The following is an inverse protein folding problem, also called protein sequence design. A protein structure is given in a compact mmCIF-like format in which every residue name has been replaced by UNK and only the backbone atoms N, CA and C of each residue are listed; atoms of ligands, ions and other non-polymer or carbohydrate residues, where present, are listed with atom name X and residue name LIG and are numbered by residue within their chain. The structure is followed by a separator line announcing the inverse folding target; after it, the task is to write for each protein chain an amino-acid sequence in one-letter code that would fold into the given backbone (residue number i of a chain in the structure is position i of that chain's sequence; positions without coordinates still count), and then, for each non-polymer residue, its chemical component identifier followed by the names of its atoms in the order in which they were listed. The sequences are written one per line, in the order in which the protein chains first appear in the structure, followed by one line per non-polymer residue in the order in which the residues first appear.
data_IF_520595910017
#
_entry.id   IF_520595910017
#
_cell.length_a   1.000
_cell.length_b   1.000
_cell.length_c   1.000
_cell.angle_alpha   90.00
_cell.angle_beta   90.00
_cell.angle_gamma   90.00
#
_symmetry.space_group_name_H-M   'P 1'
#
loop_
_entity.id
_entity.type
_entity.pdbx_description
1 polymer ?
#
# COMPACT_ATOMS: atom_id res chain seq x y z
N UNK A 1 27.77 18.51 13.66
CA UNK A 1 27.24 18.19 14.02
C UNK A 1 26.17 19.67 14.30
N UNK A 2 25.24 20.01 13.02
CA UNK A 2 23.95 21.53 13.25
C UNK A 2 23.48 21.01 11.94
N UNK A 3 22.23 20.72 11.92
CA UNK A 3 21.25 20.55 11.20
C UNK A 3 21.04 21.73 10.14
N UNK A 4 20.89 22.02 9.13
CA UNK A 4 21.01 23.49 8.55
C UNK A 4 19.56 23.69 7.26
N UNK A 5 18.47 22.97 7.37
CA UNK A 5 17.47 23.16 6.08
C UNK A 5 17.77 24.18 5.32
N UNK A 6 18.03 23.74 4.00
CA UNK A 6 17.93 24.77 2.83
C UNK A 6 16.80 25.57 2.84
N UNK A 7 16.84 26.47 3.37
CA UNK A 7 16.23 27.96 2.73
C UNK A 7 17.50 28.88 2.65
N UNK A 8 18.12 29.15 0.73
CA UNK A 8 18.84 29.23 0.17
C UNK A 8 20.05 28.79 -0.39
N UNK A 9 20.68 28.72 -1.34
CA UNK A 9 21.24 27.99 -2.59
C UNK A 9 23.24 29.16 -1.89
N UNK A 10 23.63 28.17 -1.52
CA UNK A 10 25.47 27.83 -1.81
C UNK A 10 26.17 26.90 -2.06
N UNK A 11 26.50 26.25 -3.03
CA UNK A 11 27.88 25.66 -3.30
C UNK A 11 28.11 24.00 -3.18
N UNK A 12 28.94 23.25 -4.12
CA UNK A 12 29.13 22.44 -4.49
C UNK A 12 29.88 21.08 -3.25
N UNK A 13 29.38 19.61 -3.35
CA UNK A 13 29.75 19.12 -2.41
C UNK A 13 29.02 17.43 -2.45
N UNK A 14 29.49 17.10 -3.54
CA UNK A 14 29.13 15.47 -3.81
C UNK A 14 28.84 14.72 -2.48
N UNK A 15 27.44 14.42 -1.90
CA UNK A 15 27.07 13.53 -1.37
C UNK A 15 25.62 12.81 -1.11
N UNK A 16 25.23 12.09 -1.28
CA UNK A 16 24.06 10.97 -0.94
C UNK A 16 23.20 11.66 0.37
N UNK A 17 23.53 13.05 0.83
CA UNK A 17 23.44 13.67 2.30
C UNK A 17 21.83 14.36 2.07
N UNK A 18 21.82 15.21 1.31
CA UNK A 18 20.50 16.03 1.57
C UNK A 18 19.56 15.91 0.45
N UNK A 19 18.49 15.00 0.40
CA UNK A 19 17.30 15.18 -0.48
C UNK A 19 16.31 16.30 -0.08
N UNK A 20 16.22 17.22 -1.07
CA UNK A 20 15.59 18.56 -0.87
C UNK A 20 13.95 18.19 -0.57
N UNK A 21 13.37 17.80 0.34
CA UNK A 21 12.26 17.96 0.85
C UNK A 21 11.54 18.97 0.09
N UNK A 22 10.60 18.80 -0.64
CA UNK A 22 9.96 20.33 -1.14
C UNK A 22 8.60 20.10 -0.97
N UNK A 23 8.44 20.97 -0.40
CA UNK A 23 6.61 21.23 0.16
C UNK A 23 5.29 21.69 -0.22
N UNK A 24 6.17 22.14 -1.97
CA UNK A 24 4.91 22.98 -2.67
C UNK A 24 5.42 22.33 -4.32
N UNK A 25 5.00 22.22 -4.82
CA UNK A 25 4.93 21.83 -6.55
C UNK A 25 3.99 22.97 -6.89
N UNK A 26 3.68 23.74 -6.58
CA UNK A 26 2.78 25.09 -7.08
C UNK A 26 4.00 26.30 -6.82
N UNK A 27 4.95 26.20 -6.48
CA UNK A 27 5.61 27.68 -6.59
C UNK A 27 7.12 27.10 -7.50
N UNK A 28 5.87 28.16 -8.81
CA UNK A 28 7.09 28.03 -10.00
C UNK A 28 8.03 28.56 -9.77
N UNK A 29 8.47 29.12 -9.01
CA UNK A 29 10.26 29.87 -8.79
C UNK A 29 10.68 28.61 -7.94
N UNK A 30 10.26 27.86 -7.32
CA UNK A 30 10.99 26.44 -6.94
C UNK A 30 11.33 25.32 -7.99
N UNK A 31 10.14 25.45 -8.58
CA UNK A 31 10.18 24.22 -10.14
C UNK A 31 11.00 24.65 -11.09
N UNK A 32 10.81 26.34 -11.39
CA UNK A 32 12.40 26.71 -12.29
C UNK A 32 13.29 26.55 -11.67
N UNK A 33 13.41 26.89 -10.50
CA UNK A 33 14.65 26.95 -9.80
C UNK A 33 15.46 25.46 -9.53
N UNK A 34 14.58 24.68 -9.62
CA UNK A 34 15.01 22.86 -9.45
C UNK A 34 15.47 22.57 -11.16
N UNK A 35 14.39 22.97 -11.74
CA UNK A 35 14.71 22.64 -13.53
C UNK A 35 16.11 23.39 -14.12
N UNK A 36 16.26 24.90 -13.33
CA UNK A 36 17.44 25.53 -13.88
C UNK A 36 18.82 24.41 -13.31
N UNK A 37 18.76 24.28 -11.63
CA UNK A 37 19.71 23.24 -11.17
C UNK A 37 20.12 22.18 -11.76
N UNK A 38 19.13 21.53 -12.19
CA UNK A 38 19.23 20.66 -12.59
C UNK A 38 19.48 20.34 -14.36
N UNK A 39 19.97 21.74 -15.07
CA UNK A 39 20.16 21.33 -16.12
C UNK A 39 19.15 21.11 -17.68
N UNK A 40 17.59 21.43 -16.69
CA UNK A 40 16.88 21.00 -17.91
C UNK A 40 16.14 21.89 -18.54
N UNK A 41 16.44 22.96 -18.26
CA UNK A 41 16.22 24.38 -18.87
C UNK A 41 16.99 24.53 -20.22
N UNK A 42 16.37 24.55 -21.33
CA UNK A 42 17.33 24.87 -22.87
C UNK A 42 16.92 26.54 -22.68
N UNK A 43 17.93 27.36 -23.53
CA UNK A 43 18.06 28.20 -23.79
C UNK A 43 17.08 28.39 -25.07
N UNK A 44 15.78 29.31 -25.03
CA UNK A 44 14.89 29.61 -25.92
C UNK A 44 13.35 28.67 -25.81
N UNK A 45 13.62 27.49 -25.25
CA UNK A 45 12.63 26.44 -24.63
C UNK A 45 11.82 27.25 -23.97
N UNK A 46 10.15 27.09 -24.71
CA UNK A 46 9.06 27.36 -23.08
C UNK A 46 9.31 26.87 -21.96
N UNK A 47 8.80 27.50 -20.94
CA UNK A 47 9.35 27.21 -19.03
C UNK A 47 9.22 25.53 -19.24
N UNK A 48 10.23 24.70 -18.31
CA UNK A 48 10.08 23.33 -17.98
C UNK A 48 8.38 23.48 -17.08
N UNK A 49 7.77 24.04 -16.85
CA UNK A 49 7.07 24.60 -16.22
C UNK A 49 5.73 23.94 -17.23
N UNK A 50 5.74 24.83 -18.19
CA UNK A 50 4.67 24.38 -18.95
C UNK A 50 4.25 22.75 -19.66
N UNK A 51 5.54 22.10 -20.06
CA UNK A 51 5.85 20.77 -20.29
C UNK A 51 5.30 20.22 -19.19
N UNK A 52 5.81 20.50 -17.94
CA UNK A 52 5.72 20.09 -16.89
C UNK A 52 4.30 19.61 -16.44
N UNK A 53 3.41 20.78 -16.47
CA UNK A 53 2.16 21.14 -16.25
C UNK A 53 1.14 20.77 -16.67
N UNK A 54 1.56 20.73 -18.49
CA UNK A 54 0.90 19.46 -19.32
C UNK A 54 0.50 18.44 -18.89
N UNK A 55 1.73 17.66 -18.37
CA UNK A 55 1.45 16.08 -18.57
C UNK A 55 1.20 16.02 -16.66
N UNK A 56 1.15 16.64 -16.02
CA UNK A 56 0.62 16.62 -14.48
C UNK A 56 -0.69 17.10 -14.81
N UNK A 57 -1.43 17.72 -15.58
CA UNK A 57 -3.01 17.92 -16.03
C UNK A 57 -3.54 16.89 -16.80
N UNK A 58 -2.69 15.90 -17.57
CA UNK A 58 -3.38 14.82 -17.94
C UNK A 58 -3.32 13.36 -17.09
N UNK A 59 -2.81 13.36 -15.45
CA UNK A 59 -2.87 12.69 -15.17
C UNK A 59 -4.08 12.53 -14.27
N UNK A 60 -4.83 11.45 -14.25
CA UNK A 60 -6.52 11.61 -13.50
C UNK A 60 -6.34 11.79 -12.10
N UNK A 61 -7.29 12.58 -12.26
CA UNK A 61 -7.56 13.03 -10.39
C UNK A 61 -8.72 14.30 -10.58
N UNK A 62 -8.40 15.47 -9.95
CA UNK A 62 -9.33 16.72 -10.00
C UNK A 62 -8.44 17.43 -9.30
N UNK A 63 -8.18 19.00 -9.85
CA UNK A 63 -7.68 20.36 -9.22
C UNK A 63 -5.78 19.71 -9.02
N UNK A 64 -5.83 20.14 -7.82
CA UNK A 64 -4.08 19.59 -7.67
C UNK A 64 -4.07 18.34 -6.95
N UNK A 65 -5.48 17.46 -6.85
CA UNK A 65 -4.63 15.62 -6.56
C UNK A 65 -4.99 15.13 -7.71
N UNK A 66 -3.76 14.84 -8.12
CA UNK A 66 -3.29 14.01 -9.08
C UNK A 66 -2.47 12.77 -9.28
N UNK A 67 -2.38 11.54 -9.42
CA UNK A 67 -2.45 10.52 -9.46
C UNK A 67 -1.75 9.76 -10.38
N UNK A 68 -0.68 9.23 -10.69
CA UNK A 68 -0.06 8.52 -11.68
C UNK A 68 1.50 8.17 -12.42
N UNK A 69 1.68 7.75 -13.13
CA UNK A 69 3.20 8.22 -13.74
C UNK A 69 3.53 8.62 -14.97
N UNK A 70 4.57 8.89 -15.41
CA UNK A 70 4.72 9.94 -16.44
C UNK A 70 6.57 9.77 -16.90
N UNK A 71 6.71 9.33 -17.89
CA UNK A 71 8.02 9.26 -17.97
C UNK A 71 8.14 10.44 -18.97
N UNK A 72 9.14 11.22 -19.03
CA UNK A 72 9.65 12.24 -20.11
C UNK A 72 11.31 11.62 -21.26
N UNK A 73 11.04 11.15 -21.99
CA UNK A 73 12.44 10.60 -22.89
C UNK A 73 13.67 12.11 -22.53
N UNK A 74 14.80 11.59 -22.85
CA UNK A 74 15.61 12.51 -23.39
C UNK A 74 15.02 13.43 -24.12
N UNK A 75 15.70 14.68 -24.63
CA UNK A 75 14.86 15.73 -25.29
C UNK A 75 15.52 15.89 -26.94
N UNK A 76 16.95 15.31 -26.73
CA UNK A 76 17.65 15.59 -28.16
C UNK A 76 18.22 13.78 -28.92
N UNK A 77 17.61 13.72 -29.98
CA UNK A 77 18.85 12.75 -30.64
C UNK A 77 20.05 13.41 -31.07
N UNK A 78 21.00 11.87 -30.80
CA UNK A 78 22.10 12.34 -30.56
C UNK A 78 23.33 12.88 -31.80
N UNK A 79 22.72 13.31 -32.53
CA UNK A 79 23.52 13.64 -33.83
C UNK A 79 23.96 14.69 -33.99
N UNK A 80 24.22 15.85 -33.16
CA UNK A 80 24.53 17.33 -33.59
C UNK A 80 25.15 18.02 -32.99
N UNK A 81 25.64 17.49 -31.23
CA UNK A 81 26.24 18.02 -30.16
C UNK A 81 27.73 17.96 -30.41
N UNK A 82 28.82 18.62 -30.29
CA UNK A 82 30.21 18.28 -29.83
C UNK A 82 30.34 17.36 -29.01
N UNK A 83 30.81 16.74 -29.01
CA UNK A 83 31.59 15.60 -28.44
C UNK A 83 32.04 16.03 -27.09
N UNK A 84 31.68 17.51 -26.51
CA UNK A 84 32.74 17.95 -25.17
C UNK A 84 31.39 17.51 -24.18
N UNK A 85 31.94 16.80 -23.51
CA UNK A 85 31.15 16.68 -22.05
C UNK A 85 30.22 16.47 -21.80
N UNK A 86 29.26 14.75 -22.51
CA UNK A 86 28.21 14.38 -22.42
C UNK A 86 27.18 15.08 -21.44
N UNK A 87 25.95 15.67 -21.56
CA UNK A 87 24.81 15.50 -20.97
C UNK A 87 24.20 14.24 -21.21
N UNK A 88 24.59 13.28 -20.43
CA UNK A 88 23.68 12.05 -20.65
C UNK A 88 22.55 12.10 -20.92
N UNK A 89 22.05 10.92 -21.37
CA UNK A 89 20.61 10.80 -21.66
C UNK A 89 20.36 10.90 -20.39
N UNK A 90 19.52 11.92 -19.95
CA UNK A 90 18.76 12.02 -18.48
C UNK A 90 17.23 11.82 -18.98
N UNK A 91 16.89 10.87 -18.25
CA UNK A 91 15.14 10.84 -18.34
C UNK A 91 14.19 11.25 -16.95
N UNK A 92 12.81 11.83 -17.15
CA UNK A 92 12.35 12.04 -15.55
C UNK A 92 11.01 11.11 -15.69
N UNK A 93 11.33 10.65 -14.40
CA UNK A 93 10.01 9.71 -13.84
C UNK A 93 9.38 10.58 -13.10
N UNK A 94 8.37 10.87 -13.13
CA UNK A 94 7.11 11.68 -12.72
C UNK A 94 6.24 10.46 -11.85
N UNK A 95 6.21 10.25 -10.56
CA UNK A 95 5.13 9.51 -10.09
C UNK A 95 4.76 10.21 -8.94
N UNK A 96 3.31 10.21 -9.04
CA UNK A 96 2.26 10.84 -7.88
C UNK A 96 1.04 9.79 -7.41
N UNK A 97 1.69 8.90 -6.32
CA UNK A 97 1.40 8.29 -5.04
C UNK A 97 0.26 8.65 -4.29
N UNK A 98 -0.76 8.14 -4.09
CA UNK A 98 -1.68 8.65 -2.49
C UNK A 98 -1.89 8.04 -1.81
N UNK A 99 -1.96 8.63 -0.51
CA UNK A 99 -1.58 7.54 0.63
C UNK A 99 -2.61 8.40 1.94
N UNK A 100 -2.88 7.03 2.87
CA UNK A 100 -3.31 7.44 4.34
C UNK A 100 -2.78 8.23 5.19
N UNK A 101 -3.41 9.70 5.39
CA UNK A 101 -3.04 10.49 6.33
C UNK A 101 -3.53 10.41 7.95
N UNK A 102 -2.80 11.33 8.59
CA UNK A 102 -3.39 11.63 10.09
C UNK A 102 -4.08 13.35 9.56
N UNK A 103 -5.35 13.78 10.02
CA UNK A 103 -5.72 14.97 10.08
C UNK A 103 -5.12 15.27 11.60
N UNK A 104 -4.05 16.39 11.69
CA UNK A 104 -3.22 16.90 12.79
C UNK A 104 -4.67 18.00 13.05
N UNK A 105 -5.28 18.04 14.02
CA UNK A 105 -6.70 18.48 14.62
C UNK A 105 -6.40 19.91 14.52
N UNK A 106 -5.20 20.60 13.69
CA UNK A 106 -5.36 21.97 14.09
C UNK A 106 -5.34 22.95 12.49
N UNK A 107 -5.56 21.93 11.91
CA UNK A 107 -5.34 22.56 10.42
C UNK A 107 -6.96 22.71 9.90
N UNK A 108 -6.99 24.03 10.15
CA UNK A 108 -8.35 24.91 9.48
C UNK A 108 -7.76 24.75 8.25
N UNK A 109 -8.84 24.15 7.28
CA UNK A 109 -8.40 23.20 6.17
C UNK A 109 -8.86 24.14 4.95
N UNK A 110 -7.67 25.30 4.35
CA UNK A 110 -8.03 26.24 3.02
C UNK A 110 -8.67 25.93 1.85
N UNK A 111 -8.58 26.76 1.19
CA UNK A 111 -9.15 26.55 -0.22
C UNK A 111 -8.15 25.58 -0.84
N UNK A 112 -6.97 25.72 -0.26
CA UNK A 112 -5.42 25.45 -1.30
C UNK A 112 -5.28 24.20 -0.75
N UNK A 113 -5.93 23.34 -0.43
CA UNK A 113 -5.09 22.01 -0.02
C UNK A 113 -4.89 21.09 -0.61
N UNK A 114 -3.82 20.22 -0.37
CA UNK A 114 -3.56 19.34 -1.25
C UNK A 114 -3.47 17.85 -0.74
N UNK A 115 -4.54 17.82 0.86
CA UNK A 115 -5.12 16.56 0.95
C UNK A 115 -6.11 16.54 0.83
N UNK A 116 -6.97 15.44 0.76
CA UNK A 116 -8.52 15.12 0.68
C UNK A 116 -9.12 14.61 1.95
N UNK A 117 -10.15 14.82 2.20
CA UNK A 117 -10.98 13.88 2.90
C UNK A 117 -11.26 12.70 2.35
N UNK A 118 -10.83 11.27 3.00
CA UNK A 118 -11.35 10.06 2.24
C UNK A 118 -12.02 10.16 1.33
N UNK A 119 -13.76 10.65 1.53
CA UNK A 119 -14.81 10.87 1.34
C UNK A 119 -14.50 11.60 -0.14
N UNK A 120 -14.18 12.45 -0.15
CA UNK A 120 -13.80 13.15 -1.19
C UNK A 120 -12.56 12.60 -2.22
N UNK A 121 -11.88 11.83 -1.75
CA UNK A 121 -11.57 11.15 -2.73
C UNK A 121 -11.90 10.13 -3.70
N UNK A 122 -12.65 9.84 -2.95
CA UNK A 122 -13.91 8.61 -3.73
C UNK A 122 -14.24 9.10 -5.05
N UNK A 123 -14.57 10.60 -4.66
CA UNK A 123 -15.58 11.45 -5.72
C UNK A 123 -14.13 11.55 -6.89
N UNK A 124 -12.79 12.07 -7.06
CA UNK A 124 -11.77 11.92 -7.56
C UNK A 124 -12.39 10.89 -9.40
N UNK A 125 -13.45 9.76 -9.21
CA UNK A 125 -13.91 8.98 -10.22
C UNK A 125 -14.72 9.09 -11.48
N UNK A 126 -14.89 10.32 -10.43
CA UNK A 126 -16.77 10.51 -11.13
C UNK A 126 -16.93 11.42 -11.90
N UNK A 127 -17.16 12.20 -13.21
CA UNK A 127 -17.20 13.37 -13.58
C UNK A 127 -18.13 14.47 -12.61
N UNK A 128 -17.65 14.52 -11.60
CA UNK A 128 -18.82 15.66 -10.55
C UNK A 128 -19.04 17.22 -11.03
N UNK A 129 -19.04 17.55 -12.34
CA UNK A 129 -19.71 18.46 -12.56
C UNK A 129 -20.87 19.23 -12.24
N UNK A 130 -21.78 18.27 -11.24
CA UNK A 130 -23.07 18.70 -10.85
C UNK A 130 -23.66 18.57 -9.62
N UNK A 131 -22.88 18.39 -8.77
CA UNK A 131 -23.09 18.09 -7.28
C UNK A 131 -21.80 18.36 -6.20
N UNK A 132 -22.21 19.52 -5.81
CA UNK A 132 -21.26 19.85 -4.62
C UNK A 132 -23.08 19.82 -3.63
N UNK A 133 -23.45 18.85 -3.30
CA UNK A 133 -24.46 18.91 -1.89
C UNK A 133 -23.74 19.47 -1.05
N UNK A 134 -23.88 19.80 -0.18
CA UNK A 134 -23.16 20.58 1.06
C UNK A 134 -23.90 19.56 2.07
N UNK A 135 -22.72 19.18 2.14
CA UNK A 135 -23.14 18.02 3.63
C UNK A 135 -22.92 18.66 4.95
N UNK A 136 -24.24 18.78 5.61
CA UNK A 136 -23.63 19.07 6.70
C UNK A 136 -22.89 18.63 7.62
N UNK A 137 -22.08 18.82 8.65
CA UNK A 137 -20.81 18.93 9.02
C UNK A 137 -21.60 18.25 10.60
N UNK A 138 -22.69 18.48 11.21
CA UNK A 138 -23.14 18.04 12.40
C UNK A 138 -22.77 16.72 12.92
N UNK A 139 -22.49 15.52 12.36
CA UNK A 139 -22.50 14.29 12.68
C UNK A 139 -20.97 13.97 13.20
N UNK A 140 -20.53 14.51 14.10
CA UNK A 140 -18.96 14.37 14.91
C UNK A 140 -18.97 13.10 15.46
N UNK A 141 -19.30 11.84 14.38
CA UNK A 141 -19.13 10.42 14.60
C UNK A 141 -17.37 10.44 14.82
N UNK A 142 -16.83 10.00 15.52
CA UNK A 142 -14.98 9.65 15.70
C UNK A 142 -14.41 9.26 15.14
N UNK A 143 -14.96 8.57 13.90
CA UNK A 143 -13.85 9.05 12.93
C UNK A 143 -13.08 10.18 11.90
N UNK A 144 -12.54 10.72 13.12
CA UNK A 144 -11.84 11.73 12.79
C UNK A 144 -11.10 11.78 11.46
N UNK A 145 -11.13 12.81 10.85
CA UNK A 145 -11.06 12.63 8.58
C UNK A 145 -9.98 12.17 8.90
N UNK A 146 -9.86 10.73 8.21
CA UNK A 146 -9.03 10.25 7.43
C UNK A 146 -8.62 10.72 6.46
N UNK A 147 -7.49 11.34 6.15
CA UNK A 147 -6.96 12.49 5.08
C UNK A 147 -6.50 11.38 3.76
N UNK A 148 -6.36 11.49 2.75
CA UNK A 148 -5.76 11.01 1.46
C UNK A 148 -4.11 12.09 1.42
N UNK A 149 -3.64 11.94 2.12
CA UNK A 149 -2.23 12.72 1.01
C UNK A 149 -1.94 12.21 -0.43
N UNK A 150 -1.23 12.82 -0.86
CA UNK A 150 -0.38 12.93 -2.42
C UNK A 150 1.17 13.11 -1.93
N UNK A 151 1.75 11.69 -2.29
CA UNK A 151 3.08 12.36 -2.57
C UNK A 151 3.90 12.21 -3.87
N UNK A 152 4.74 13.35 -4.70
CA UNK A 152 5.08 13.15 -6.22
C UNK A 152 6.67 13.07 -5.74
N UNK A 153 6.95 11.99 -6.71
CA UNK A 153 8.47 11.48 -6.77
C UNK A 153 8.69 12.19 -8.21
N UNK A 154 10.19 12.99 -7.93
CA UNK A 154 10.28 13.04 -9.64
C UNK A 154 12.05 12.56 -9.50
N UNK A 155 12.19 11.52 -10.07
CA UNK A 155 13.15 10.62 -10.19
C UNK A 155 14.42 10.95 -12.01
N UNK A 156 15.42 11.82 -11.68
CA UNK A 156 16.05 12.21 -12.57
C UNK A 156 17.41 11.04 -12.96
N UNK A 157 17.86 10.52 -12.10
CA UNK A 157 18.65 9.60 -12.26
C UNK A 157 18.28 8.14 -11.47
N UNK A 158 18.96 7.54 -11.36
CA UNK A 158 19.22 6.56 -10.18
C UNK A 158 20.23 6.70 -8.92
N UNK A 159 20.01 7.90 -8.87
CA UNK A 159 21.47 8.70 -7.73
C UNK A 159 20.59 10.09 -7.56
N UNK A 160 19.66 10.18 -7.81
CA UNK A 160 18.92 11.59 -7.77
C UNK A 160 17.27 11.67 -7.92
N UNK A 161 16.63 12.23 -6.98
CA UNK A 161 15.31 12.02 -6.69
C UNK A 161 14.53 13.16 -5.71
N UNK A 162 13.42 13.86 -6.39
CA UNK A 162 12.84 15.14 -5.70
C UNK A 162 11.91 14.52 -5.15
N UNK A 163 11.34 14.49 -3.52
CA UNK A 163 10.28 14.04 -3.44
C UNK A 163 9.42 15.54 -2.57
N UNK A 164 7.97 15.00 -2.98
CA UNK A 164 6.87 16.03 -2.49
C UNK A 164 5.90 15.70 -1.58
N UNK A 165 5.59 16.18 -0.19
CA UNK A 165 4.38 15.68 0.31
C UNK A 165 3.59 16.77 0.41
N UNK A 166 2.33 16.35 0.20
CA UNK A 166 0.71 17.47 0.30
C UNK A 166 1.16 18.26 1.78
N UNK A 167 1.00 19.37 1.77
CA UNK A 167 1.38 20.27 2.68
C UNK A 167 0.72 20.26 4.06
N UNK A 168 -0.36 19.41 4.26
CA UNK A 168 -0.83 18.55 5.02
C UNK A 168 -0.42 17.85 5.93
N UNK A 169 0.63 17.30 5.46
CA UNK A 169 1.47 16.01 5.94
C UNK A 169 2.31 16.63 7.16
N UNK A 170 1.67 16.43 8.42
CA UNK A 170 2.52 16.48 9.68
C UNK A 170 3.47 15.95 10.07
N UNK A 171 3.61 14.80 9.15
CA UNK A 171 5.32 13.80 9.38
C UNK A 171 6.25 14.50 8.56
N UNK A 172 6.26 15.82 8.49
CA UNK A 172 7.38 16.72 7.59
C UNK A 172 8.92 16.20 8.52
N UNK A 173 9.02 16.02 9.53
CA UNK A 173 10.36 15.64 10.28
C UNK A 173 11.14 13.97 9.96
N UNK A 174 9.85 13.56 9.33
CA UNK A 174 10.17 11.79 9.44
C UNK A 174 10.24 11.86 8.21
N UNK A 175 11.83 11.31 8.07
CA UNK A 175 12.07 11.46 6.53
C UNK A 175 11.98 10.05 6.55
N UNK A 176 10.95 9.40 5.15
CA UNK A 176 10.30 8.36 5.21
C UNK A 176 11.57 7.28 5.15
N UNK A 177 12.57 6.96 4.38
CA UNK A 177 13.79 6.31 4.44
C UNK A 177 14.30 6.05 5.83
N UNK A 178 14.53 4.87 5.59
CA UNK A 178 15.10 4.36 7.11
C UNK A 178 16.91 4.26 6.64
N UNK A 179 17.42 5.05 8.23
CA UNK A 179 18.87 5.19 7.75
C UNK A 179 19.98 4.22 6.63
N UNK A 180 19.39 3.64 6.38
CA UNK A 180 20.14 2.29 5.80
C UNK A 180 19.61 2.18 4.20
N UNK A 181 18.58 2.89 3.75
CA UNK A 181 18.38 3.15 2.48
C UNK A 181 18.64 4.30 1.69
N UNK A 182 19.61 5.11 2.42
CA UNK A 182 20.65 6.07 1.64
C UNK A 182 21.54 4.99 0.92
N UNK A 183 22.04 3.84 0.88
CA UNK A 183 22.47 3.53 -0.37
C UNK A 183 22.06 2.90 -1.63
N UNK A 184 20.28 3.00 -1.20
CA UNK A 184 19.41 2.53 -2.21
C UNK A 184 19.19 3.53 -3.50
N UNK A 185 19.35 3.14 -4.80
CA UNK A 185 18.94 3.83 -5.68
C UNK A 185 17.71 4.55 -5.98
N UNK A 186 17.47 6.21 -6.53
CA UNK A 186 16.31 6.27 -6.16
C UNK A 186 14.98 5.89 -6.77
N UNK A 187 15.08 4.72 -7.67
CA UNK A 187 14.17 4.10 -7.89
C UNK A 187 13.85 2.66 -7.03
N UNK A 188 14.28 2.32 -6.46
CA UNK A 188 14.07 1.48 -5.21
C UNK A 188 13.74 2.33 -3.74
N UNK A 189 14.34 3.55 -3.78
CA UNK A 189 14.15 4.19 -2.47
C UNK A 189 12.40 4.56 -2.74
N UNK A 190 11.98 5.00 -3.54
CA UNK A 190 10.76 5.65 -4.14
C UNK A 190 9.61 4.21 -3.91
N UNK A 191 10.40 2.71 -4.16
CA UNK A 191 9.66 1.81 -4.11
C UNK A 191 9.22 1.60 -2.48
N UNK A 192 10.35 1.29 -1.62
CA UNK A 192 10.39 1.52 -0.15
C UNK A 192 10.08 2.63 0.90
N UNK A 193 9.86 3.85 0.18
CA UNK A 193 8.75 5.14 0.55
C UNK A 193 7.38 4.56 0.22
N UNK A 194 7.24 4.32 -0.77
CA UNK A 194 5.70 3.38 -1.33
C UNK A 194 5.38 2.52 0.00
N UNK A 195 5.98 1.43 -0.36
CA UNK A 195 5.97 0.23 0.92
C UNK A 195 5.53 0.67 2.42
N UNK A 196 6.87 1.38 3.07
CA UNK A 196 6.75 2.42 4.36
C UNK A 196 5.52 2.92 4.57
N UNK A 197 4.76 2.96 3.77
CA UNK A 197 3.21 3.99 4.24
C UNK A 197 2.43 2.81 4.60
N UNK A 198 2.46 1.69 4.54
CA UNK A 198 1.68 0.30 4.55
C UNK A 198 0.90 0.79 6.30
N UNK A 199 1.95 1.39 7.30
CA UNK A 199 1.95 1.10 8.71
C UNK A 199 0.39 2.11 8.73
N UNK A 200 0.30 3.50 7.59
CA UNK A 200 -0.78 4.00 7.97
C UNK A 200 -2.00 3.41 7.13
N UNK A 201 -2.06 2.55 6.65
CA UNK A 201 -3.35 1.68 6.19
C UNK A 201 -3.37 1.00 7.24
N UNK A 202 -2.48 0.03 7.84
CA UNK A 202 -2.81 -0.91 9.08
C UNK A 202 -3.61 0.04 10.55
N UNK A 203 -3.41 1.55 10.38
CA UNK A 203 -3.44 2.50 11.79
C UNK A 203 -5.03 2.60 11.09
N UNK A 204 -5.26 3.13 9.79
CA UNK A 204 -6.72 3.34 8.81
C UNK A 204 -7.48 2.24 9.05
N UNK A 205 -7.14 1.02 8.49
CA UNK A 205 -7.91 -0.18 8.80
C UNK A 205 -8.93 -0.31 10.80
N UNK A 206 -7.52 -0.15 11.37
CA UNK A 206 -8.21 -0.44 13.05
C UNK A 206 -8.62 0.67 13.36
N UNK A 207 -8.94 1.74 12.86
CA UNK A 207 -9.46 3.01 12.93
C UNK A 207 -11.35 2.29 12.92
N UNK A 208 -11.05 2.09 11.24
CA UNK A 208 -12.60 1.79 10.42
C UNK A 208 -13.15 0.80 11.59
N UNK A 209 -12.24 -0.03 12.11
CA UNK A 209 -12.68 -1.13 12.79
C UNK A 209 -13.47 -0.85 14.08
N UNK A 210 -12.51 0.39 14.68
CA UNK A 210 -13.02 0.41 16.12
C UNK A 210 -14.40 1.14 16.07
N UNK A 211 -14.83 2.12 14.90
CA UNK A 211 -16.01 2.54 14.41
C UNK A 211 -16.94 2.05 13.98
N UNK A 212 -16.52 0.66 13.49
CA UNK A 212 -17.77 -0.58 13.05
C UNK A 212 -17.98 -1.60 14.25
N UNK A 213 -17.54 -1.39 15.23
CA UNK A 213 -17.41 -2.31 16.53
C UNK A 213 -18.19 -1.02 17.20
N UNK A 214 -18.07 -0.04 17.48
CA UNK A 214 -18.74 0.66 18.37
C UNK A 214 -20.40 1.07 17.84
N UNK A 215 -20.52 1.01 16.46
CA UNK A 215 -21.61 1.32 15.79
C UNK A 215 -22.48 -0.15 16.37
N UNK A 216 -21.99 -1.09 16.15
CA UNK A 216 -22.53 -2.37 16.36
C UNK A 216 -22.71 -2.64 18.24
N UNK A 217 -21.92 -1.98 18.70
CA UNK A 217 -21.99 -1.84 20.49
C UNK A 217 -23.50 -0.59 20.31
N UNK A 218 -23.86 0.05 19.51
CA UNK A 218 -24.71 0.92 19.95
C UNK A 218 -26.22 1.08 18.80
N UNK A 219 -25.93 -0.35 18.33
CA UNK A 219 -27.32 -1.20 17.74
C UNK A 219 -27.68 -2.07 18.70
N UNK A 220 -26.77 -3.09 19.50
CA UNK A 220 -27.21 -4.02 20.41
C UNK A 220 -27.74 -3.12 21.49
N UNK A 221 -27.26 -1.99 22.09
CA UNK A 221 -27.96 -1.13 23.06
C UNK A 221 -29.23 -1.11 22.73
N UNK A 222 -29.24 -0.18 21.09
CA UNK A 222 -30.55 0.29 20.90
C UNK A 222 -31.82 -0.66 20.78
N UNK A 223 -31.49 -1.86 20.33
CA UNK A 223 -32.29 -3.38 20.45
C UNK A 223 -32.38 -3.58 21.90
N UNK A 224 -31.68 -3.63 22.72
CA UNK A 224 -31.91 -4.03 23.97
C UNK A 224 -32.73 -3.46 24.92
N UNK A 225 -32.57 -1.66 24.75
CA UNK A 225 -33.25 -0.89 25.50
C UNK A 225 -34.61 -0.87 24.90
N UNK A 226 -35.43 -1.15 23.46
CA UNK A 226 -36.24 -1.39 23.24
C UNK A 226 -37.40 -2.50 23.84
N UNK A 227 -37.25 -3.34 24.67
CA UNK A 227 -37.63 -4.16 25.70
C UNK A 227 -38.73 -3.30 26.80
N UNK A 228 -37.90 -2.37 27.10
CA UNK A 228 -38.27 -1.24 28.25
C UNK A 228 -39.51 -0.46 27.46
N UNK A 229 -40.60 -0.31 28.27
CA UNK A 229 -41.92 0.06 28.20
C UNK A 229 -42.25 1.45 27.57
N UNK A 230 -42.87 1.60 26.12
CA UNK A 230 -42.70 2.86 25.63
C UNK A 230 -43.76 3.92 25.95
N UNK A 231 -43.62 4.80 26.39
CA UNK A 231 -44.35 6.24 26.27
C UNK A 231 -43.98 6.50 24.74
N UNK A 232 -45.43 7.47 24.33
CA UNK A 232 -45.19 8.05 23.03
C UNK A 232 -43.67 8.85 22.53
N UNK A 233 -43.32 9.48 23.93
CA UNK A 233 -41.89 9.86 23.46
C UNK A 233 -40.63 9.51 23.26
N UNK A 234 -40.69 8.48 23.35
CA UNK A 234 -40.12 6.84 24.04
C UNK A 234 -39.77 6.52 21.84
N UNK A 235 -40.76 6.73 21.56
CA UNK A 235 -40.93 5.93 20.37
C UNK A 235 -40.37 6.59 19.12
N UNK A 236 -40.56 8.32 19.17
CA UNK A 236 -40.01 8.97 18.55
C UNK A 236 -38.44 9.37 18.51
N UNK A 237 -37.95 9.17 19.52
CA UNK A 237 -36.30 9.65 20.32
C UNK A 237 -35.90 8.49 19.51
N UNK A 238 -36.04 6.85 19.87
CA UNK A 238 -35.46 5.73 19.03
C UNK A 238 -35.74 5.67 17.66
N UNK A 239 -36.82 6.60 17.00
CA UNK A 239 -37.04 6.38 15.59
C UNK A 239 -35.70 7.66 15.48
N UNK A 240 -35.70 8.42 15.59
CA UNK A 240 -34.04 9.58 15.61
C UNK A 240 -33.33 9.09 16.03
N UNK A 241 -32.57 8.20 17.15
CA UNK A 241 -31.74 7.08 17.27
C UNK A 241 -31.32 6.35 16.00
N UNK A 242 -32.30 5.47 15.62
CA UNK A 242 -31.62 4.63 14.47
C UNK A 242 -31.72 5.16 13.07
N UNK A 243 -32.52 6.28 12.78
CA UNK A 243 -32.28 7.28 11.87
C UNK A 243 -30.42 7.74 11.82
N UNK A 244 -30.46 8.23 12.84
CA UNK A 244 -28.84 8.26 13.23
C UNK A 244 -27.79 7.40 13.11
N UNK A 245 -28.06 5.80 13.34
CA UNK A 245 -27.09 5.21 13.26
C UNK A 245 -27.04 4.49 11.87
N UNK A 246 -28.16 4.37 11.21
CA UNK A 246 -28.29 4.19 9.65
C UNK A 246 -27.34 4.94 9.14
N UNK A 247 -27.72 6.10 9.42
CA UNK A 247 -26.51 7.64 8.56
C UNK A 247 -25.36 7.21 8.96
N UNK A 248 -24.59 6.80 10.33
CA UNK A 248 -23.35 6.59 10.40
C UNK A 248 -22.95 5.20 9.67
N UNK A 249 -23.86 4.47 9.54
CA UNK A 249 -23.36 3.15 9.14
C UNK A 249 -23.20 3.28 7.12
N UNK A 250 -23.91 4.42 6.93
CA UNK A 250 -23.68 4.48 5.54
C UNK A 250 -22.76 5.55 5.21
N UNK A 251 -22.52 6.11 6.38
CA UNK A 251 -20.92 7.05 6.51
C UNK A 251 -20.13 6.28 6.54
N UNK A 252 -19.63 5.24 7.06
CA UNK A 252 -18.76 4.25 7.55
C UNK A 252 -19.01 3.26 6.37
N UNK A 253 -19.73 2.69 5.37
CA UNK A 253 -19.30 2.15 4.54
C UNK A 253 -18.91 3.41 3.44
N UNK A 254 -19.39 4.36 2.91
CA UNK A 254 -18.52 5.48 2.00
C UNK A 254 -17.04 5.45 2.28
N UNK A 255 -16.97 5.50 3.59
CA UNK A 255 -15.35 5.82 3.90
C UNK A 255 -14.51 3.94 3.88
N UNK A 256 -15.32 2.93 4.15
CA UNK A 256 -14.62 2.27 3.74
C UNK A 256 -14.33 1.77 2.33
N UNK A 257 -15.59 2.00 1.43
CA UNK A 257 -15.14 1.90 0.00
C UNK A 257 -13.88 2.93 -0.62
N UNK A 258 -14.31 4.32 -0.33
CA UNK A 258 -13.13 5.03 -0.21
C UNK A 258 -11.63 4.46 -0.27
N UNK A 259 -11.38 3.51 0.86
CA UNK A 259 -9.99 3.22 1.22
C UNK A 259 -9.86 2.49 0.21
N UNK A 260 -11.02 1.35 -0.18
CA UNK A 260 -10.78 0.53 -1.19
C UNK A 260 -10.04 1.43 -2.70
N UNK A 261 -10.65 2.81 -2.85
CA UNK A 261 -10.32 3.03 -3.76
C UNK A 261 -9.09 3.38 -3.81
N UNK A 262 -8.46 4.31 -2.48
CA UNK A 262 -7.27 4.45 -2.37
C UNK A 262 -6.02 3.46 -2.70
N UNK A 263 -6.65 2.36 -2.53
CA UNK A 263 -5.48 1.42 -2.06
C UNK A 263 -5.58 0.63 -3.72
N UNK A 264 -6.68 0.97 -4.47
CA UNK A 264 -6.43 -0.17 -5.46
C UNK A 264 -6.04 1.15 -6.82
N UNK A 265 -5.53 2.57 -6.23
CA UNK A 265 -4.72 3.68 -6.62
C UNK A 265 -3.61 2.88 -7.31
N UNK A 266 -3.28 2.86 -5.44
CA UNK A 266 -1.99 2.48 -5.56
C UNK A 266 -0.87 1.23 -5.90
N UNK A 267 -2.08 -0.05 -5.94
CA UNK A 267 -1.74 -0.97 -7.10
C UNK A 267 -1.77 -0.58 -8.47
N UNK A 268 -2.89 0.33 -9.09
CA UNK A 268 -2.45 0.77 -10.60
C UNK A 268 -0.95 1.29 -10.59
N UNK A 269 -0.64 2.33 -9.95
CA UNK A 269 0.49 3.59 -10.12
C UNK A 269 1.73 2.34 -10.01
N UNK A 270 1.75 0.83 -8.87
CA UNK A 270 2.98 -0.01 -8.84
C UNK A 270 3.06 -0.77 -9.93
N UNK A 271 1.56 -1.01 -10.59
CA UNK A 271 1.51 -2.18 -11.86
C UNK A 271 2.18 -1.07 -13.04
N UNK A 272 1.94 -0.40 -13.20
CA UNK A 272 2.87 1.10 -14.33
C UNK A 272 4.06 0.97 -13.77
N UNK A 273 4.56 1.09 -13.14
CA UNK A 273 5.86 1.10 -12.34
C UNK A 273 6.71 -0.24 -12.64
N UNK A 274 5.65 -1.67 -12.52
CA UNK A 274 6.36 -2.42 -12.82
C UNK A 274 6.54 -3.07 -14.33
N UNK A 275 5.90 -2.70 -15.14
CA UNK A 275 5.56 -2.61 -16.61
C UNK A 275 6.85 -1.69 -17.45
N UNK A 276 6.90 -0.26 -16.26
CA UNK A 276 7.58 0.46 -17.17
C UNK A 276 9.34 -0.03 -16.99
N UNK A 277 9.34 -0.57 -15.60
CA UNK A 277 10.80 -0.84 -15.70
C UNK A 277 11.29 -2.48 -16.16
N UNK A 278 10.20 -3.15 -16.44
CA UNK A 278 9.86 -4.51 -17.20
C UNK A 278 10.09 -4.42 -18.56
N UNK A 279 9.46 -3.19 -19.60
CA UNK A 279 10.18 -3.13 -20.75
C UNK A 279 11.23 -2.57 -20.75
N UNK A 280 12.35 -1.66 -19.59
CA UNK A 280 13.16 -1.33 -19.80
C UNK A 280 13.96 -2.41 -19.60
N UNK A 281 14.23 -3.48 -19.17
CA UNK A 281 14.54 -4.22 -18.71
C UNK A 281 14.79 -5.32 -20.03
N UNK A 282 13.57 -5.89 -20.43
CA UNK A 282 13.63 -6.69 -21.42
C UNK A 282 14.04 -6.01 -23.06
N UNK A 283 14.56 -4.51 -23.17
CA UNK A 283 14.72 -3.77 -23.90
C UNK A 283 16.32 -4.35 -23.93
N UNK A 284 17.13 -4.40 -22.77
CA UNK A 284 18.49 -4.26 -22.92
C UNK A 284 19.19 -5.68 -23.15
N UNK A 285 18.55 -6.58 -22.58
CA UNK A 285 19.13 -8.28 -22.90
C UNK A 285 18.75 -8.63 -24.39
N UNK A 286 17.66 -7.97 -25.13
CA UNK A 286 17.74 -8.27 -26.47
C UNK A 286 19.15 -7.66 -27.43
N UNK A 287 19.43 -6.61 -26.56
CA UNK A 287 20.50 -5.92 -27.53
C UNK A 287 21.98 -6.74 -27.24
N UNK A 288 21.85 -7.13 -26.14
CA UNK A 288 23.57 -8.42 -25.70
C UNK A 288 23.15 -9.37 -27.07
N UNK A 289 21.85 -9.49 -27.42
CA UNK A 289 21.82 -11.42 -27.92
C UNK A 289 21.56 -10.76 -29.48
N UNK A 290 21.47 -9.49 -30.06
CA UNK A 290 21.65 -9.13 -31.11
C UNK A 290 22.47 -9.26 -32.40
N UNK A 291 22.90 -10.11 -32.78
CA UNK A 291 23.36 -10.16 -33.91
C UNK A 291 22.11 -10.42 -35.01
N UNK A 292 20.93 -10.04 -34.67
CA UNK A 292 19.54 -10.60 -35.66
C UNK A 292 18.70 -9.97 -35.30
N UNK A 293 18.05 -8.74 -36.26
CA UNK A 293 16.86 -8.04 -36.08
C UNK A 293 15.67 -8.67 -35.49
N UNK A 294 15.12 -9.10 -34.42
CA UNK A 294 13.86 -9.66 -34.27
C UNK A 294 12.54 -8.35 -34.35
N UNK A 295 11.75 -8.71 -34.85
CA UNK A 295 10.01 -8.03 -34.80
C UNK A 295 9.61 -7.18 -34.37
N UNK A 296 9.68 -5.94 -34.01
CA UNK A 296 9.28 -5.13 -32.99
C UNK A 296 7.79 -5.13 -33.15
N UNK A 297 6.75 -5.32 -31.74
CA UNK A 297 5.58 -5.12 -31.47
C UNK A 297 4.95 -3.52 -31.51
N UNK A 298 3.93 -4.14 -32.20
CA UNK A 298 3.46 -1.57 -32.64
C UNK A 298 2.80 -1.45 -31.51
N UNK A 299 2.35 -1.81 -30.40
CA UNK A 299 1.73 -0.90 -29.47
C UNK A 299 3.02 -0.64 -28.32
N UNK A 300 4.15 -0.44 -28.67
CA UNK A 300 4.82 0.14 -27.93
C UNK A 300 5.83 1.36 -28.49
N UNK A 301 5.43 1.83 -29.81
CA UNK A 301 6.35 2.45 -30.44
C UNK A 301 7.00 3.63 -29.98
N UNK A 302 6.06 4.35 -28.64
CA UNK A 302 7.05 5.96 -28.26
C UNK A 302 7.22 5.77 -27.13
N UNK A 303 7.60 4.62 -25.82
CA UNK A 303 8.01 4.64 -24.74
C UNK A 303 9.34 4.88 -25.04
N UNK A 304 10.06 5.77 -24.84
CA UNK A 304 11.49 5.49 -24.29
C UNK A 304 11.59 4.86 -23.53
N UNK A 305 12.94 4.14 -24.08
CA UNK A 305 13.24 2.68 -22.57
C UNK A 305 14.29 3.92 -22.24
N UNK A 306 13.83 3.44 -20.29
CA UNK A 306 14.60 4.60 -19.54
C UNK A 306 16.19 3.93 -19.60
N UNK A 307 16.98 5.20 -19.89
CA UNK A 307 18.31 4.99 -19.45
C UNK A 307 18.83 4.22 -18.79
N UNK A 308 19.33 2.82 -18.71
CA UNK A 308 19.64 1.80 -18.02
C UNK A 308 21.17 2.34 -17.95
N UNK A 309 21.60 2.95 -16.58
CA UNK A 309 22.90 3.26 -16.18
C UNK A 309 23.50 2.15 -16.27
N UNK A 310 24.67 1.92 -17.68
CA UNK A 310 25.32 0.93 -17.38
C UNK A 310 26.05 0.62 -16.26
N UNK A 311 26.50 1.41 -15.27
CA UNK A 311 27.41 1.04 -14.52
C UNK A 311 26.72 0.21 -13.23
N UNK A 312 25.83 -0.52 -12.88
CA UNK A 312 25.19 -1.16 -12.11
C UNK A 312 24.08 -2.01 -12.40
N UNK A 313 24.06 -2.63 -13.22
CA UNK A 313 22.90 -3.85 -13.96
C UNK A 313 22.38 -4.50 -12.56
N UNK A 314 23.11 -5.03 -11.72
CA UNK A 314 22.94 -6.15 -10.75
C UNK A 314 22.04 -5.64 -9.47
N UNK A 315 22.24 -3.92 -9.24
CA UNK A 315 21.75 -3.23 -8.30
C UNK A 315 20.41 -3.05 -8.06
N UNK A 316 19.55 -3.26 -9.63
CA UNK A 316 18.62 -2.36 -9.60
C UNK A 316 17.32 -3.19 -10.78
N UNK A 317 17.53 -4.28 -10.51
CA UNK A 317 16.09 -4.91 -11.28
C UNK A 317 15.76 -6.11 -10.81
N UNK A 318 16.02 -7.09 -10.88
CA UNK A 318 15.53 -8.53 -10.26
C UNK A 318 14.53 -8.33 -8.75
N UNK A 319 15.39 -7.82 -7.75
CA UNK A 319 14.78 -7.96 -6.76
C UNK A 319 13.71 -6.35 -6.30
N UNK A 320 13.54 -5.51 -7.86
CA UNK A 320 12.77 -4.03 -7.52
C UNK A 320 11.64 -4.66 -8.17
N UNK A 321 11.21 -5.65 -9.11
CA UNK A 321 10.39 -6.16 -9.75
C UNK A 321 9.29 -7.22 -8.39
N UNK A 322 10.27 -7.60 -7.96
CA UNK A 322 9.62 -9.03 -6.84
C UNK A 322 9.40 -7.48 -5.66
N UNK A 323 10.45 -6.69 -5.45
CA UNK A 323 9.63 -5.71 -4.14
C UNK A 323 8.37 -5.64 -4.63
N UNK A 324 8.00 -4.57 -5.59
CA UNK A 324 6.84 -4.50 -6.62
C UNK A 324 5.61 -5.24 -6.49
N UNK A 325 6.04 -6.40 -6.94
CA UNK A 325 4.83 -7.13 -7.05
C UNK A 325 4.50 -7.82 -5.12
N UNK A 326 5.54 -7.85 -4.24
CA UNK A 326 5.36 -7.91 -2.75
C UNK A 326 4.35 -6.88 -2.18
N UNK A 327 4.42 -5.80 -2.49
CA UNK A 327 3.99 -4.37 -2.03
C UNK A 327 2.28 -4.47 -2.93
N UNK A 328 2.16 -4.96 -4.07
CA UNK A 328 0.77 -5.21 -4.23
C UNK A 328 0.26 -6.28 -3.97
N UNK A 329 1.14 -7.12 -3.25
CA UNK A 329 0.22 -8.44 -2.38
C UNK A 329 -0.17 -8.05 -1.33
N UNK A 330 0.43 -6.98 -0.52
CA UNK A 330 -0.10 -6.47 0.47
C UNK A 330 -0.78 -5.41 0.29
N UNK A 331 -1.00 -4.83 -0.49
CA UNK A 331 -2.52 -3.80 -0.96
C UNK A 331 -3.64 -4.65 -1.64
N UNK A 332 -3.38 -5.89 -1.93
CA UNK A 332 -4.60 -6.90 -2.11
C UNK A 332 -4.88 -7.40 -0.56
N UNK A 333 -4.42 -8.29 -0.21
CA UNK A 333 -4.60 -8.20 1.07
C UNK A 333 -5.05 -7.41 2.12
N UNK A 334 -4.97 -6.04 2.01
CA UNK A 334 -5.67 -4.57 2.60
C UNK A 334 -7.10 -4.87 2.22
N UNK A 335 -7.15 -4.58 0.73
CA UNK A 335 -8.48 -4.76 0.03
C UNK A 335 -9.28 -5.77 0.45
N UNK A 336 -8.86 -7.23 0.47
CA UNK A 336 -9.68 -8.01 0.98
C UNK A 336 -10.06 -7.92 2.54
N UNK A 337 -9.30 -7.58 3.36
CA UNK A 337 -9.82 -6.91 4.69
C UNK A 337 -10.35 -6.25 5.14
N UNK A 338 -10.76 -4.86 4.18
CA UNK A 338 -11.87 -4.06 4.03
C UNK A 338 -13.07 -4.50 3.29
N UNK A 339 -12.89 -5.38 2.29
CA UNK A 339 -14.09 -5.87 1.84
C UNK A 339 -15.15 -6.93 3.01
N UNK A 340 -13.94 -7.33 3.61
CA UNK A 340 -14.47 -8.62 4.67
C UNK A 340 -15.55 -7.89 5.82
N UNK A 341 -14.78 -6.37 6.43
CA UNK A 341 -15.39 -5.19 7.09
C UNK A 341 -16.71 -5.06 6.39
N UNK A 342 -16.59 -4.70 5.12
CA UNK A 342 -18.30 -3.97 4.03
C UNK A 342 -19.42 -5.19 4.09
N UNK A 343 -18.86 -6.26 4.20
CA UNK A 343 -19.69 -7.26 4.44
C UNK A 343 -20.47 -7.44 5.87
N UNK A 344 -19.39 -7.93 6.77
CA UNK A 344 -20.05 -7.95 8.02
C UNK A 344 -21.17 -6.76 8.13
N UNK A 345 -20.23 -5.51 7.79
CA UNK A 345 -21.53 -4.15 7.70
C UNK A 345 -22.78 -4.40 7.33
N UNK A 346 -22.68 -5.53 6.14
CA UNK A 346 -24.00 -5.04 5.38
C UNK A 346 -24.84 -6.37 6.34
N UNK A 347 -24.43 -7.35 7.06
CA UNK A 347 -24.98 -8.06 7.76
C UNK A 347 -25.73 -7.36 8.65
N UNK A 348 -24.65 -6.60 9.88
CA UNK A 348 -25.77 -5.87 10.79
C UNK A 348 -26.28 -4.92 10.48
N UNK A 349 -26.52 -4.34 9.13
CA UNK A 349 -27.43 -2.81 8.43
C UNK A 349 -28.84 -3.98 7.95
N UNK A 350 -28.59 -5.29 7.59
CA UNK A 350 -29.75 -6.35 7.03
C UNK A 350 -30.52 -6.85 8.35
N UNK A 351 -29.58 -6.90 9.75
CA UNK A 351 -30.25 -7.26 11.14
C UNK A 351 -31.24 -5.80 11.54
N UNK A 352 -30.58 -4.55 11.34
CA UNK A 352 -30.81 -3.65 12.46
C UNK A 352 -31.97 -3.09 11.34
N UNK A 353 -32.32 -3.33 10.04
CA UNK A 353 -33.30 -3.07 9.20
C UNK A 353 -34.67 -3.96 9.63
N UNK A 354 -34.33 -4.80 9.61
CA UNK A 354 -35.18 -6.30 10.26
C UNK A 354 -35.99 -5.39 11.71
N UNK A 355 -35.03 -5.61 12.40
CA UNK A 355 -35.49 -4.71 13.62
C UNK A 355 -36.55 -3.40 13.19
N UNK A 356 -36.06 -3.02 12.50
CA UNK A 356 -36.90 -1.37 12.62
C UNK A 356 -38.40 -1.96 12.05
N UNK A 357 -38.37 -2.69 11.75
CA UNK A 357 -39.74 -3.53 10.64
C UNK A 357 -40.88 -4.05 11.90
N UNK A 358 -40.00 -4.40 12.35
CA UNK A 358 -40.74 -5.30 13.68
C UNK A 358 -41.62 -4.54 14.33
N UNK A 359 -41.07 -4.18 14.88
CA UNK A 359 -41.83 -2.28 15.62
C UNK A 359 -42.57 -1.76 15.11
N UNK A 360 -42.55 -1.81 13.45
CA UNK A 360 -43.46 -0.99 12.42
C UNK A 360 -44.80 -2.05 12.70
N UNK A 361 -44.49 -2.98 12.71
CA UNK A 361 -45.53 -4.29 12.30
C UNK A 361 -46.68 -4.27 13.74
N UNK A 362 -45.76 -4.85 14.97
CA UNK A 362 -46.24 -4.56 16.01
C UNK A 362 -47.31 -3.40 16.29
N UNK A 363 -46.89 -2.35 15.63
CA UNK A 363 -48.21 -0.99 15.71
C UNK A 363 -48.86 -1.00 14.75
N UNK A 364 -49.04 -1.80 14.04
CA UNK A 364 -50.23 -2.29 12.50
C UNK A 364 -51.36 -2.72 13.20
N UNK A 365 -52.45 -2.56 13.53
CA UNK A 365 -53.40 -3.69 14.04
C UNK A 365 -53.69 -4.83 12.58
N UNK A 366 -53.00 -5.65 12.16
CA UNK A 366 -53.33 -7.08 11.38
C UNK A 366 -52.85 -7.49 11.81
N UNK A 367 -53.28 -9.07 11.90
CA UNK A 367 -52.32 -10.34 11.86
C UNK A 367 -51.98 -11.25 10.77
N UNK A 368 -52.45 -10.44 9.55
CA UNK A 368 -51.69 -10.96 8.43
C UNK A 368 -50.61 -10.47 8.31
N UNK A 369 -50.53 -9.18 8.89
CA UNK A 369 -49.01 -9.12 8.46
C UNK A 369 -48.14 -8.78 9.28
N UNK A 370 -48.35 -9.65 10.48
CA UNK A 370 -47.33 -9.85 11.87
C UNK A 370 -46.99 -10.84 11.36
N UNK A 371 -47.61 -11.94 10.79
CA UNK A 371 -47.36 -13.68 10.73
C UNK A 371 -45.95 -13.69 9.09
N UNK A 372 -46.32 -12.96 8.29
CA UNK A 372 -45.64 -12.13 7.23
C UNK A 372 -44.31 -12.04 7.35
N UNK A 373 -44.19 -11.08 8.40
CA UNK A 373 -43.02 -10.78 9.23
C UNK A 373 -42.23 -11.67 9.85
N UNK A 374 -43.07 -12.56 10.77
CA UNK A 374 -42.68 -13.42 11.46
C UNK A 374 -41.70 -14.58 10.35
N UNK A 375 -42.36 -14.97 9.29
CA UNK A 375 -41.84 -15.94 8.06
C UNK A 375 -40.04 -15.51 7.84
N UNK A 376 -40.47 -13.66 7.37
CA UNK A 376 -39.47 -13.25 6.77
C UNK A 376 -38.00 -13.20 7.64
N UNK A 377 -38.49 -12.80 9.32
CA UNK A 377 -37.24 -12.98 10.21
C UNK A 377 -36.81 -14.21 10.10
N UNK A 378 -37.73 -15.31 10.13
CA UNK A 378 -36.98 -16.46 10.33
C UNK A 378 -36.02 -17.02 9.66
N UNK A 379 -36.85 -16.44 7.72
CA UNK A 379 -35.83 -17.06 7.08
C UNK A 379 -34.46 -16.09 6.80
N UNK A 380 -34.10 -15.11 7.54
CA UNK A 380 -33.39 -14.11 7.38
C UNK A 380 -32.01 -14.49 8.45
N UNK A 381 -32.85 -14.89 9.58
CA UNK A 381 -31.93 -15.87 11.10
C UNK A 381 -31.65 -16.87 10.25
N UNK A 382 -32.08 -17.77 9.70
CA UNK A 382 -31.63 -19.07 9.42
C UNK A 382 -30.52 -18.89 8.29
N UNK A 383 -30.45 -17.78 7.10
CA UNK A 383 -29.63 -17.53 6.06
C UNK A 383 -28.21 -16.56 6.78
N UNK A 384 -28.69 -16.10 8.16
CA UNK A 384 -27.43 -15.49 9.57
C UNK A 384 -26.62 -16.73 9.63
N UNK A 385 -27.13 -17.53 10.24
CA UNK A 385 -26.79 -19.02 10.61
C UNK A 385 -26.14 -19.62 9.55
N UNK A 386 -26.42 -19.93 8.35
CA UNK A 386 -25.99 -20.74 7.20
C UNK A 386 -24.51 -20.01 7.13
N UNK A 387 -24.56 -18.60 6.85
CA UNK A 387 -23.62 -18.01 6.80
C UNK A 387 -22.44 -17.69 8.17
N UNK A 388 -22.48 -18.14 8.92
CA UNK A 388 -21.95 -17.99 10.21
C UNK A 388 -21.47 -19.33 10.16
N UNK A 389 -22.31 -20.46 9.67
CA UNK A 389 -21.07 -21.56 9.66
C UNK A 389 -20.49 -21.70 8.49
N UNK A 390 -20.73 -21.51 6.93
CA UNK A 390 -19.70 -21.23 6.61
C UNK A 390 -18.32 -20.20 7.28
N UNK A 391 -18.49 -19.66 7.69
CA UNK A 391 -16.98 -18.50 8.35
C UNK A 391 -16.46 -19.28 9.53
N UNK A 392 -16.93 -20.43 10.22
CA UNK A 392 -16.30 -21.60 11.10
C UNK A 392 -15.82 -21.97 10.28
N UNK A 393 -16.38 -23.23 9.22
CA UNK A 393 -15.60 -23.87 8.20
C UNK A 393 -14.85 -23.41 8.02
N UNK A 394 -14.31 -22.25 7.21
CA UNK A 394 -13.27 -21.46 6.43
C UNK A 394 -11.91 -20.94 7.70
N UNK A 395 -12.76 -20.78 9.00
CA UNK A 395 -11.96 -20.46 10.19
C UNK A 395 -10.80 -21.80 10.28
N UNK A 396 -11.77 -23.04 9.87
CA UNK A 396 -11.45 -24.24 10.21
C UNK A 396 -10.21 -25.08 9.22
N UNK A 397 -10.49 -24.34 8.15
CA UNK A 397 -9.85 -24.84 6.91
C UNK A 397 -8.47 -23.86 6.82
N UNK A 398 -8.77 -22.42 7.44
CA UNK A 398 -7.02 -21.52 7.52
C UNK A 398 -6.91 -21.89 8.51
N UNK A 399 -7.08 -22.51 9.65
CA UNK A 399 -5.96 -23.00 10.62
C UNK A 399 -5.38 -24.59 10.35
N UNK A 400 -6.21 -25.40 9.72
CA UNK A 400 -5.38 -26.70 8.85
C UNK A 400 -4.72 -25.99 7.78
N UNK A 401 -4.76 -25.09 6.86
CA UNK A 401 -3.84 -24.80 5.91
C UNK A 401 -2.57 -24.08 6.73
N UNK A 402 -2.61 -23.08 7.73
CA UNK A 402 -1.79 -23.06 8.96
C UNK A 402 -1.04 -23.80 9.12
N UNK A 403 -1.19 -25.14 10.09
CA UNK A 403 -0.58 -26.46 10.31
C UNK A 403 -0.03 -26.97 9.56
N UNK A 404 -0.58 -27.13 8.28
CA UNK A 404 0.15 -28.01 6.92
C UNK A 404 1.22 -27.18 6.41
N UNK A 405 1.13 -25.44 6.87
CA UNK A 405 2.23 -24.72 6.40
C UNK A 405 3.41 -24.70 7.45
N UNK A 406 3.22 -25.25 8.68
CA UNK A 406 3.99 -25.26 9.67
C UNK A 406 4.66 -26.12 9.81
N UNK A 407 4.05 -27.66 9.46
CA UNK A 407 4.30 -28.86 8.89
C UNK A 407 5.89 -29.01 7.81
N UNK A 408 5.04 -28.04 6.98
CA UNK A 408 6.13 -28.17 5.88
C UNK A 408 7.58 -27.39 6.10
N UNK A 409 7.45 -26.11 6.78
CA UNK A 409 8.55 -25.13 7.13
C UNK A 409 9.13 -26.49 7.80
N UNK A 410 9.06 -26.77 9.14
CA UNK A 410 9.79 -27.75 9.72
C UNK A 410 10.36 -28.87 9.41
N UNK A 411 9.58 -29.48 8.18
CA UNK A 411 10.43 -30.28 7.63
C UNK A 411 11.65 -29.43 6.60
N UNK A 412 11.13 -28.94 5.95
CA UNK A 412 12.45 -27.90 5.01
C UNK A 412 13.22 -27.01 6.12
N UNK A 413 13.18 -27.03 7.44
CA UNK A 413 14.23 -26.49 8.37
C UNK A 413 14.89 -27.77 8.81
N UNK A 414 14.24 -29.10 8.82
CA UNK A 414 15.21 -30.04 8.97
C UNK A 414 16.19 -30.29 8.37
N UNK A 415 15.83 -30.57 6.80
CA UNK A 415 16.67 -31.14 5.64
C UNK A 415 17.79 -29.73 5.55
N UNK A 416 17.28 -28.70 5.34
CA UNK A 416 17.97 -27.45 4.99
C UNK A 416 19.69 -27.85 5.42
N UNK A 417 20.15 -27.71 6.77
CA UNK A 417 21.44 -28.30 7.25
C UNK A 417 21.99 -29.39 7.06
N UNK A 418 21.13 -30.77 6.33
CA UNK A 418 21.63 -31.89 6.18
C UNK A 418 22.02 -31.96 4.64
N UNK A 419 21.11 -31.19 3.94
CA UNK A 419 21.50 -30.81 2.47
C UNK A 419 22.44 -29.93 2.06
N UNK A 420 22.99 -28.94 2.88
CA UNK A 420 24.14 -28.35 3.16
C UNK A 420 25.50 -29.28 3.64
N UNK A 421 25.17 -29.75 4.58
CA UNK A 421 26.42 -31.42 4.97
C UNK A 421 26.53 -31.93 3.66
N UNK A 422 25.46 -32.71 3.09
CA UNK A 422 25.63 -33.47 1.83
C UNK A 422 26.62 -33.16 1.01
N UNK A 423 25.83 -31.54 0.81
CA UNK A 423 26.53 -30.75 -0.87
C UNK A 423 28.12 -30.73 0.26
N UNK A 424 28.39 -30.39 1.16
CA UNK A 424 30.33 -29.10 1.54
C UNK A 424 30.80 -30.58 1.28
N UNK A 425 30.12 -32.14 1.91
CA UNK A 425 30.93 -33.55 1.76
C UNK A 425 31.38 -34.16 0.77
N UNK A 426 29.75 -33.77 0.01
CA UNK A 426 29.94 -34.41 -1.39
C UNK A 426 30.57 -33.74 -2.52
N UNK A 427 31.08 -32.49 -2.04
CA UNK A 427 32.39 -31.57 -3.00
C UNK A 427 33.37 -32.65 -2.95
N UNK A 428 33.84 -32.71 -1.85
CA UNK A 428 35.06 -33.26 -1.23
C UNK A 428 35.30 -34.54 -1.61
N UNK A 429 34.26 -35.24 -1.67
CA UNK A 429 34.43 -36.77 -1.83
C UNK A 429 35.04 -37.35 -3.09
N UNK A 430 34.57 -36.55 -3.81
CA UNK A 430 35.15 -36.86 -5.47
C UNK A 430 36.45 -36.82 -5.62
N UNK A 431 37.15 -36.55 -4.37
CA UNK A 431 38.59 -36.42 -4.61
C UNK A 431 39.20 -37.79 -3.18
N UNK A 432 38.66 -37.33 -2.06
CA UNK A 432 39.25 -37.86 -0.83
C UNK A 432 38.49 -39.85 -0.56
N UNK A 433 37.35 -39.81 -1.10
CA UNK A 433 36.46 -41.37 -0.50
C UNK A 433 36.84 -42.34 -1.85
N UNK A 434 37.04 -41.98 -3.20
CA UNK A 434 37.40 -42.78 -4.28
C UNK A 434 39.09 -43.27 -4.58
N UNK A 435 39.79 -42.94 -3.48
CA UNK A 435 41.47 -44.02 -3.47
C UNK A 435 41.77 -44.51 -2.64
N UNK A 436 42.54 -45.31 -3.05
CA UNK A 436 42.75 -46.68 -1.64
C UNK A 436 43.24 -46.17 -0.31
N UNK A 437 43.18 -44.89 0.21
CA UNK A 437 43.42 -44.20 1.31
C UNK A 437 42.60 -43.24 1.60
N UNK A 438 41.07 -43.38 1.75
CA UNK A 438 40.01 -42.81 2.68
C UNK A 438 40.39 -42.14 3.69
N UNK A 439 40.28 -40.96 3.82
CA UNK A 439 40.79 -39.91 4.46
C UNK A 439 39.89 -39.59 5.69
N UNK A 440 38.87 -39.96 5.59
CA UNK A 440 37.58 -39.83 6.11
C UNK A 440 36.28 -40.82 6.43
N UNK A 441 36.46 -41.31 7.40
CA UNK A 441 35.85 -42.69 8.08
C UNK A 441 34.31 -42.42 8.06
N UNK A 442 33.24 -43.02 8.03
CA UNK A 442 31.72 -42.37 7.77
C UNK A 442 31.85 -41.78 9.37
N UNK A 443 32.30 -43.11 10.51
CA UNK A 443 32.31 -42.32 12.12
C UNK A 443 32.67 -41.11 12.26
N UNK A 444 33.75 -40.53 11.59
CA UNK A 444 34.61 -39.11 11.64
C UNK A 444 33.40 -38.26 11.05
N UNK A 445 32.92 -38.20 9.93
CA UNK A 445 31.95 -37.44 9.44
C UNK A 445 30.58 -37.43 10.33
N UNK A 446 30.10 -38.42 11.09
CA UNK A 446 28.95 -37.72 11.54
C UNK A 446 29.23 -37.52 13.45
N UNK A 447 30.74 -37.50 13.78
CA UNK A 447 31.16 -36.69 15.20
C UNK A 447 30.79 -35.55 14.65
N UNK A 448 31.48 -35.22 13.37
CA UNK A 448 31.33 -33.48 13.00
C UNK A 448 29.89 -33.41 12.98
N UNK A 449 29.26 -33.97 12.24
CA UNK A 449 28.06 -33.27 11.67
C UNK A 449 26.88 -33.53 12.76
N UNK A 450 26.62 -34.50 13.44
CA UNK A 450 25.53 -34.65 14.29
C UNK A 450 25.43 -33.51 14.95
N UNK A 451 26.56 -32.97 15.90
CA UNK A 451 26.30 -32.20 16.62
C UNK A 451 25.77 -30.71 16.34
N UNK A 452 26.31 -30.53 14.96
CA UNK A 452 26.21 -29.23 14.52
C UNK A 452 24.49 -29.27 13.79
N UNK A 453 24.00 -30.03 13.30
CA UNK A 453 22.62 -30.90 13.14
C UNK A 453 21.98 -30.52 14.27
N UNK A 454 22.26 -31.38 15.61
CA UNK A 454 21.25 -31.06 16.41
C UNK A 454 21.24 -29.74 17.37
N UNK A 455 22.46 -28.78 17.36
CA UNK A 455 22.66 -27.39 17.56
C UNK A 455 21.77 -26.56 16.80
N UNK A 456 21.21 -26.95 15.13
CA UNK A 456 20.69 -25.77 14.15
C UNK A 456 19.21 -26.11 14.35
N UNK A 457 18.81 -27.66 14.76
CA UNK A 457 17.60 -28.20 15.15
C UNK A 457 17.05 -27.63 16.50
N UNK A 458 17.81 -27.82 17.54
CA UNK A 458 17.99 -27.55 18.94
C UNK A 458 17.44 -25.75 18.58
N UNK A 459 18.10 -24.50 18.49
CA UNK A 459 17.71 -23.61 17.50
C UNK A 459 16.73 -23.07 17.31
N UNK A 460 16.77 -24.38 15.63
CA UNK A 460 15.63 -23.42 14.96
C UNK A 460 13.87 -23.63 16.20
N UNK A 461 13.62 -24.91 16.83
CA UNK A 461 12.85 -25.45 17.62
C UNK A 461 12.93 -23.84 18.62
N UNK A 462 13.88 -23.47 19.22
CA UNK A 462 14.09 -22.68 20.63
C UNK A 462 13.24 -21.52 19.09
N UNK A 463 13.35 -20.61 18.45
CA UNK A 463 12.81 -19.79 18.05
C UNK A 463 11.20 -19.80 17.38
N UNK A 464 10.98 -20.99 17.15
CA UNK A 464 10.00 -21.56 16.32
C UNK A 464 8.80 -21.67 18.21
N UNK A 465 9.26 -22.40 19.14
CA UNK A 465 8.76 -21.87 20.48
C UNK A 465 8.27 -20.47 20.99
N UNK A 466 9.39 -20.04 20.58
CA UNK A 466 9.46 -18.33 21.79
C UNK A 466 8.77 -17.40 20.34
N UNK A 467 8.88 -17.85 19.36
CA UNK A 467 7.23 -16.72 18.68
C UNK A 467 6.28 -17.55 18.56
N UNK A 468 6.22 -18.33 19.59
CA UNK A 468 4.47 -19.01 19.42
C UNK A 468 3.62 -18.47 21.20
N UNK A 469 2.59 -17.78 20.41
CA UNK A 469 1.91 -16.82 21.45
C UNK A 469 1.90 -17.37 22.47
N UNK A 470 1.67 -18.99 23.25
CA UNK A 470 2.05 -19.55 24.46
C UNK A 470 3.33 -19.06 25.37
N UNK A 471 4.00 -18.48 24.59
CA UNK A 471 5.28 -17.62 25.18
C UNK A 471 5.17 -16.29 25.80
N UNK A 472 4.07 -15.74 25.11
CA UNK A 472 3.72 -14.12 25.72
C UNK A 472 2.81 -14.74 27.06
N UNK A 473 2.15 -15.30 27.27
CA UNK A 473 1.87 -15.85 28.71
C UNK A 473 2.47 -16.24 29.60
N UNK A 474 3.59 -16.74 29.68
CA UNK A 474 4.66 -17.47 30.35
C UNK A 474 5.60 -16.09 30.65
N UNK A 475 5.83 -14.78 30.08
CA UNK A 475 6.58 -13.71 30.29
C UNK A 475 5.41 -12.87 30.96
N UNK A 476 4.09 -12.40 31.39
CA UNK A 476 3.28 -11.99 32.04
C UNK A 476 3.73 -13.04 33.16
#
# INVERSE_FOLDING_TARGET
MRVKFIADANIWGVFLSDFPQCYDTHDDGLLNLMAQKLGLQQEGETAFMDAYSRRVRALPGHERFRTGVSLRPPLKEPSELPKSSLPEDRFILFVSFPYFGRSSEEITLGQERESLKLLDFRLLGVDARDRMVKVSEEVRVGIREILVHQARYMIFDNYTMATFRSKEDSSRDQVPLHRFQERVGAFRAMIHMIANRTELELWTLGKLQASLHKLEEDIDQMISDANDHEDSQGAKKKQERARDLLTALNRLSVDLFAAVSVAERQIAILQDLHSVFLTSYRTKTKDYERGYPLRRNPFYRNVAPIPILSENPEQIWPNTLDTINEVVEERKSFIKKVKELVENMDIRRKIFAAFLKSDQAEAAPSEETAQKTMGAVKSTEDAIRETQKVIEETQAELVKQGQTLSGFTLVTTAFLPLDFCCSYYGMQTMREFGGGSALLSLRQFWLATAPTLVGILLLTVLVIIWKREWAIDLRR
#
